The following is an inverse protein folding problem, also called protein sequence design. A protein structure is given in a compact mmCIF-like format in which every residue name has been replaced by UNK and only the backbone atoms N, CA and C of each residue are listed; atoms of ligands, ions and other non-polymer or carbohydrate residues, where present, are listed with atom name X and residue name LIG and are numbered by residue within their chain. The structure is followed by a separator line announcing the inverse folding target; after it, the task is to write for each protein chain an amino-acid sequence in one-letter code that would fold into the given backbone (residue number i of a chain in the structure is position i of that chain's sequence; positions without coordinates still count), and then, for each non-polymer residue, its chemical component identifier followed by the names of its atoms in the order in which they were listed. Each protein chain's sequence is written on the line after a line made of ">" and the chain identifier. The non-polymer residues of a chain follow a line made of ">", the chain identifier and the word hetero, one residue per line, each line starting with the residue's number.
data_IF_537247364753
#
_entry.id   IF_537247364753
#
_cell.length_a   1.000
_cell.length_b   1.000
_cell.length_c   1.000
_cell.angle_alpha   90.00
_cell.angle_beta   90.00
_cell.angle_gamma   90.00
#
_symmetry.space_group_name_H-M   'P 1'
#
loop_
_entity.id
_entity.type
_entity.pdbx_description
1 polymer ?
#
# COMPACT_ATOMS: atom_id res chain seq x y z
N UNK A 1 -0.79 -14.08 -8.33
CA UNK A 1 -1.33 -15.59 -8.36
C UNK A 1 -1.84 -15.24 -6.71
N UNK A 2 -2.68 -15.59 -6.32
CA UNK A 2 -3.57 -16.63 -5.07
C UNK A 2 -3.26 -15.00 -4.11
N UNK A 3 -1.81 -14.98 -3.74
CA UNK A 3 -1.68 -13.97 -2.50
C UNK A 3 -2.08 -12.24 -3.21
N UNK A 4 -1.89 -11.47 -4.46
CA UNK A 4 -2.69 -10.72 -4.62
C UNK A 4 -3.84 -10.63 -4.52
N UNK A 5 -4.74 -11.57 -4.51
CA UNK A 5 -6.21 -11.47 -4.56
C UNK A 5 -6.82 -11.44 -2.84
N UNK A 6 -5.45 -12.37 -1.88
CA UNK A 6 -5.74 -12.33 -0.25
C UNK A 6 -5.70 -10.29 -0.59
N UNK A 7 -4.55 -9.79 -0.97
CA UNK A 7 -4.31 -8.47 -0.47
C UNK A 7 -5.82 -7.44 -1.13
N UNK A 8 -6.36 -7.97 -2.20
CA UNK A 8 -7.42 -7.34 -2.70
C UNK A 8 -8.55 -7.43 -1.57
N UNK A 9 -8.97 -8.58 -1.11
CA UNK A 9 -9.70 -8.98 0.04
C UNK A 9 -9.88 -8.37 0.93
N UNK A 10 -8.36 -7.98 1.65
CA UNK A 10 -7.64 -7.08 2.76
C UNK A 10 -8.44 -5.84 2.51
N UNK A 11 -8.07 -4.87 1.83
CA UNK A 11 -8.26 -4.23 0.83
C UNK A 11 -9.70 -3.66 1.02
N UNK A 12 -10.79 -4.03 0.30
CA UNK A 12 -12.06 -4.50 0.64
C UNK A 12 -12.52 -4.84 1.97
N UNK A 13 -12.31 -5.33 2.01
CA UNK A 13 -12.73 -5.66 3.75
C UNK A 13 -12.44 -4.77 5.32
N UNK A 14 -11.26 -4.07 4.52
CA UNK A 14 -10.56 -3.35 5.55
C UNK A 14 -10.99 -1.27 5.13
N UNK A 15 -10.88 -1.41 3.85
CA UNK A 15 -11.20 -0.25 3.99
C UNK A 15 -12.45 0.96 4.35
N UNK A 16 -13.93 -0.13 4.22
CA UNK A 16 -14.75 0.28 4.74
C UNK A 16 -15.20 0.82 6.54
N UNK A 17 -14.01 -0.33 7.25
CA UNK A 17 -13.63 -0.09 8.60
C UNK A 17 -12.72 1.34 9.05
N UNK A 18 -12.14 1.78 7.22
CA UNK A 18 -11.18 2.54 8.06
C UNK A 18 -11.75 4.41 7.71
N UNK A 19 -13.19 4.50 8.72
CA UNK A 19 -13.45 5.51 8.74
C UNK A 19 -12.90 6.32 9.50
N UNK A 20 -12.25 6.44 10.58
CA UNK A 20 -11.71 7.79 11.67
C UNK A 20 -10.56 7.51 11.32
N UNK A 21 -9.77 7.14 11.78
CA UNK A 21 -8.64 6.86 12.97
C UNK A 21 -7.20 5.64 12.31
N UNK A 22 -7.69 4.76 11.26
CA UNK A 22 -7.13 3.38 10.80
C UNK A 22 -6.17 3.96 9.80
N UNK A 23 -4.86 3.28 10.33
CA UNK A 23 -3.97 2.96 9.28
C UNK A 23 -3.54 1.35 8.85
N UNK A 24 -3.94 1.51 7.64
CA UNK A 24 -3.56 0.03 6.52
C UNK A 24 -2.10 0.03 6.09
N UNK A 25 -1.64 -1.02 6.64
CA UNK A 25 0.03 -1.20 6.11
C UNK A 25 -0.32 -3.10 5.29
N UNK A 26 0.27 -2.73 3.78
CA UNK A 26 -0.22 -3.99 3.57
C UNK A 26 1.92 -4.08 3.25
N UNK A 27 2.35 -5.11 3.98
CA UNK A 27 3.76 -5.06 3.91
C UNK A 27 3.97 -6.39 3.03
N UNK A 28 5.11 -6.42 2.48
CA UNK A 28 5.84 -7.30 1.72
C UNK A 28 5.10 -7.39 0.69
N UNK A 29 5.13 -5.98 -0.83
CA UNK A 29 4.37 -6.20 -1.89
C UNK A 29 5.72 -7.53 -2.74
N UNK A 30 5.46 -8.42 -2.53
CA UNK A 30 5.97 -9.74 -2.90
C UNK A 30 8.16 -9.11 -3.30
N UNK A 31 8.49 -9.61 -2.20
CA UNK A 31 10.11 -8.88 -2.16
C UNK A 31 10.63 -9.78 -2.80
N UNK A 32 10.34 -11.23 -3.68
CA UNK A 32 10.85 -12.11 -4.91
C UNK A 32 10.75 -11.89 -5.85
N UNK A 33 9.91 -10.83 -6.12
CA UNK A 33 10.28 -11.02 -7.94
C UNK A 33 10.89 -8.90 -8.38
N UNK A 34 11.48 -8.93 -9.38
CA UNK A 34 12.48 -7.72 -9.81
C UNK A 34 11.72 -6.49 -8.85
N UNK A 35 12.52 -5.07 -9.14
CA UNK A 35 11.66 -3.62 -8.89
C UNK A 35 10.72 -3.41 -9.73
N UNK A 36 10.77 -3.48 -10.84
CA UNK A 36 9.29 -3.33 -11.79
C UNK A 36 8.09 -4.23 -11.57
N UNK A 37 8.31 -5.35 -11.54
CA UNK A 37 7.29 -6.16 -11.67
C UNK A 37 6.94 -5.71 -9.79
N UNK A 38 7.54 -5.77 -8.73
CA UNK A 38 7.05 -4.79 -7.47
C UNK A 38 6.24 -3.63 -7.55
N UNK A 39 6.83 -2.74 -8.33
CA UNK A 39 6.38 -1.26 -8.58
C UNK A 39 4.91 -1.38 -9.00
N UNK A 40 4.63 -2.07 -10.56
CA UNK A 40 3.46 -2.55 -10.68
C UNK A 40 2.06 -3.14 -10.14
N UNK A 41 2.93 -4.11 -9.10
CA UNK A 41 1.99 -4.74 -8.08
C UNK A 41 1.77 -3.29 -7.10
N UNK A 42 2.38 -2.67 -6.51
CA UNK A 42 1.95 -1.39 -5.30
C UNK A 42 0.96 -0.32 -6.38
N UNK A 43 1.09 0.14 -7.48
CA UNK A 43 0.51 0.41 -8.11
C UNK A 43 -0.82 -0.18 -8.30
N UNK A 44 -1.29 -1.35 -8.46
CA UNK A 44 -2.62 -2.37 -8.59
C UNK A 44 -3.03 -1.78 -7.38
N UNK A 45 -2.51 -2.71 -5.73
CA UNK A 45 -3.13 -2.34 -5.05
C UNK A 45 -3.41 -0.90 -4.43
N UNK A 46 -2.94 0.23 -4.83
CA UNK A 46 -3.41 1.93 -5.14
C UNK A 46 -4.49 1.92 -5.12
N UNK A 47 -4.81 1.07 -6.61
CA UNK A 47 -6.09 1.39 -8.02
C UNK A 47 -7.11 0.50 -6.72
N UNK A 48 -7.17 -0.75 -6.49
CA UNK A 48 -7.93 -1.60 -5.50
C UNK A 48 -8.69 -0.79 -4.18
N UNK A 49 -8.09 0.15 -3.67
CA UNK A 49 -8.89 1.03 -2.46
C UNK A 49 -9.88 1.71 -3.66
N UNK A 50 -11.21 2.34 -2.62
CA UNK A 50 -12.57 2.85 -2.95
C UNK A 50 -11.64 4.48 -3.77
N UNK A 51 -12.26 4.86 -4.59
CA UNK A 51 -11.67 6.16 -5.10
C UNK A 51 -11.65 7.24 -4.33
N UNK A 52 -12.62 7.21 -3.24
CA UNK A 52 -12.75 8.53 -2.08
C UNK A 52 -11.67 8.70 -1.54
N UNK A 53 -10.81 7.75 -1.17
CA UNK A 53 -10.02 7.03 -0.20
C UNK A 53 -8.76 6.91 -0.64
N UNK A 54 -8.38 6.57 -2.12
CA UNK A 54 -7.20 6.35 -2.83
C UNK A 54 -5.97 7.56 -2.39
N UNK A 55 -6.88 9.22 -2.17
CA UNK A 55 -5.73 10.05 -2.05
C UNK A 55 -5.18 9.94 -0.40
N UNK A 56 -5.18 8.92 -0.10
CA UNK A 56 -4.93 8.66 1.52
C UNK A 56 -4.08 7.26 1.08
N UNK A 57 -3.86 6.85 0.19
CA UNK A 57 -2.70 5.18 -0.05
C UNK A 57 -1.77 5.89 -1.10
N UNK A 58 -0.46 5.58 -0.13
CA UNK A 58 0.76 5.65 -1.03
C UNK A 58 2.02 4.46 -0.53
N UNK A 59 2.85 4.85 -1.23
CA UNK A 59 3.48 3.49 -1.57
C UNK A 59 4.96 4.47 -0.48
N UNK A 60 5.25 3.20 0.64
CA UNK A 60 6.88 3.55 1.11
C UNK A 60 7.90 2.83 0.63
N UNK A 61 8.76 3.18 -0.49
CA UNK A 61 9.92 2.08 -0.56
C UNK A 61 11.07 2.46 0.04
N UNK A 62 11.36 1.35 0.97
CA UNK A 62 12.60 0.95 1.78
C UNK A 62 13.77 0.21 1.47
N UNK A 63 13.56 -0.10 -0.30
CA UNK A 63 14.80 -1.17 -0.37
C UNK A 63 15.84 -0.01 -0.41
N UNK A 64 16.18 1.10 -0.52
CA UNK A 64 16.88 1.83 -0.55
C UNK A 64 17.97 2.30 0.96
N UNK A 65 16.72 1.93 2.04
CA UNK A 65 17.27 2.17 3.52
C UNK A 65 17.91 0.43 4.04
N UNK A 66 17.43 -0.36 3.97
CA UNK A 66 17.49 -1.66 4.77
C UNK A 66 18.51 -2.62 3.97
N UNK A 67 19.05 -2.33 2.84
CA UNK A 67 19.83 -3.52 1.93
C UNK A 67 18.72 -4.86 1.83
N UNK A 68 18.12 -5.00 2.10
CA UNK A 68 17.15 -6.22 2.58
C UNK A 68 15.89 -5.72 1.18
N UNK A 69 15.39 -6.91 0.31
CA UNK A 69 15.01 -7.23 -1.14
C UNK A 69 13.50 -7.14 -0.60
N UNK A 70 13.22 -6.38 0.74
CA UNK A 70 11.87 -6.57 0.95
C UNK A 70 10.85 -5.83 1.32
N UNK A 71 11.13 -4.61 1.44
CA UNK A 71 10.28 -3.64 2.31
C UNK A 71 9.71 -2.20 1.33
N UNK A 72 9.06 -2.90 0.12
CA UNK A 72 8.12 -2.01 -0.19
C UNK A 72 6.72 -1.90 0.25
N UNK A 73 6.22 -1.13 1.01
CA UNK A 73 4.72 -0.83 1.53
C UNK A 73 3.66 -0.32 0.83
N UNK A 74 2.62 -0.77 0.89
CA UNK A 74 1.67 0.35 0.64
C UNK A 74 1.21 0.58 1.65
N UNK A 75 0.79 1.76 1.86
CA UNK A 75 -0.41 2.70 3.04
C UNK A 75 -1.06 3.21 2.54
N UNK A 76 -2.26 2.83 3.52
CA UNK A 76 -3.37 3.61 3.99
C UNK A 76 -3.27 4.16 5.12
N UNK A 77 -3.50 5.54 5.19
CA UNK A 77 -3.65 6.96 6.10
C UNK A 77 -4.19 7.72 5.92
N UNK A 78 -5.21 8.03 6.54
CA UNK A 78 -6.40 9.04 6.62
C UNK A 78 -5.43 10.20 6.95
N UNK A 79 -4.27 10.45 7.80
CA UNK A 79 -3.61 11.59 8.64
C UNK A 79 -2.70 12.25 8.34
N UNK A 80 -2.16 11.56 7.26
CA UNK A 80 -1.41 12.00 6.27
C UNK A 80 -0.91 12.87 5.54
N UNK A 81 -2.29 13.36 4.86
CA UNK A 81 -2.81 14.58 4.41
C UNK A 81 -2.31 16.00 4.63
N UNK A 82 -1.46 16.03 5.76
CA UNK A 82 -0.66 16.95 5.99
C UNK A 82 0.67 17.54 5.88
N UNK A 83 1.52 16.46 4.90
CA UNK A 83 3.05 16.70 4.89
C UNK A 83 3.01 17.80 3.16
N UNK A 84 2.13 17.30 2.99
CA UNK A 84 2.22 18.44 1.50
C UNK A 84 1.49 19.99 1.78
N UNK A 85 1.95 20.74 2.82
CA UNK A 85 2.23 22.00 3.12
C UNK A 85 2.97 22.46 3.95
N UNK A 86 4.20 22.35 3.44
CA UNK A 86 5.20 23.05 4.10
C UNK A 86 6.44 22.68 2.63
#
# INVERSE_FOLDING_TARGET
>A
SHWLYHQKFVIDFYSDLLTDDGILIIEDVNSNVDPETNMRYSDMLINWFPEEVRKFAYIDDRRAINNNMADTLVIYDKHEKGRDSM
#
